data_IF_270924815092
#
_entry.id   IF_270924815092
#
_cell.length_a   1.000
_cell.length_b   1.000
_cell.length_c   1.000
_cell.angle_alpha   90.00
_cell.angle_beta   90.00
_cell.angle_gamma   90.00
#
_symmetry.space_group_name_H-M   'P 1'
#
loop_
_entity.id
_entity.type
_entity.pdbx_description
1 polymer ?
#
# COMPACT_ATOMS: atom_id res chain seq x y z
N UNK A 1 8.54 -26.74 1.45
CA UNK A 1 7.81 -25.29 1.00
C UNK A 1 8.64 -24.07 0.16
N UNK A 2 9.89 -24.80 -0.67
CA UNK A 2 10.01 -23.23 -2.07
C UNK A 2 9.86 -24.36 -3.51
N UNK A 3 8.73 -25.39 -3.38
CA UNK A 3 8.58 -26.05 -4.44
C UNK A 3 7.19 -25.50 -5.84
N UNK A 4 6.65 -24.88 -4.66
CA UNK A 4 5.83 -23.79 -5.40
C UNK A 4 5.77 -22.64 -5.86
N UNK A 5 5.61 -22.64 -7.01
CA UNK A 5 5.86 -20.89 -7.52
C UNK A 5 5.34 -20.12 -7.39
N UNK A 6 6.03 -18.94 -7.25
CA UNK A 6 5.78 -17.75 -6.64
C UNK A 6 4.20 -17.33 -6.79
N UNK A 7 4.34 -17.55 -7.96
CA UNK A 7 2.74 -17.43 -8.52
C UNK A 7 1.53 -18.09 -7.93
N UNK A 8 1.66 -19.18 -7.03
CA UNK A 8 0.71 -19.68 -6.39
C UNK A 8 0.43 -19.16 -4.89
N UNK A 9 1.29 -18.26 -4.56
CA UNK A 9 0.55 -17.17 -3.60
C UNK A 9 -0.18 -16.36 -3.51
N UNK A 10 -0.84 -16.20 -3.01
CA UNK A 10 -1.62 -14.79 -3.13
C UNK A 10 -1.16 -13.60 -2.48
N UNK A 11 -1.73 -12.43 -4.00
CA UNK A 11 -1.13 -11.16 -3.36
C UNK A 11 -1.66 -10.63 -2.18
N UNK A 12 -1.63 -9.48 -1.39
CA UNK A 12 -1.36 -8.90 -0.29
C UNK A 12 -3.39 -8.37 -0.65
N UNK A 13 -3.66 -8.13 -1.52
CA UNK A 13 -4.83 -7.60 -1.78
C UNK A 13 -5.84 -9.10 -1.61
N UNK A 14 -5.64 -10.03 -2.27
CA UNK A 14 -6.31 -11.04 -2.16
C UNK A 14 -6.47 -12.07 -0.93
N UNK A 15 -5.46 -11.68 0.00
CA UNK A 15 -5.21 -11.83 1.65
C UNK A 15 -6.66 -11.18 2.40
N UNK A 16 -6.12 -10.14 2.06
CA UNK A 16 -7.21 -8.65 2.99
C UNK A 16 -8.36 -8.57 2.51
N UNK A 17 -8.66 -9.08 1.34
CA UNK A 17 -10.25 -9.83 1.01
C UNK A 17 -11.30 -10.47 1.50
N UNK A 18 -9.89 -11.93 1.35
CA UNK A 18 -10.24 -13.19 2.55
C UNK A 18 -10.62 -12.77 3.58
N UNK A 19 -9.51 -12.47 4.19
CA UNK A 19 -9.78 -11.71 5.56
C UNK A 19 -10.94 -10.81 5.84
N UNK A 20 -11.44 -9.81 5.52
CA UNK A 20 -12.47 -8.97 5.45
C UNK A 20 -13.72 -9.94 5.54
N UNK A 21 -13.82 -10.80 4.35
CA UNK A 21 -15.19 -11.90 3.77
C UNK A 21 -14.99 -12.72 5.22
N UNK A 22 -14.13 -13.43 5.74
CA UNK A 22 -14.10 -13.95 7.01
C UNK A 22 -14.77 -13.45 8.36
N UNK A 23 -14.17 -11.99 8.91
CA UNK A 23 -14.37 -11.25 9.57
C UNK A 23 -15.87 -10.61 9.73
N UNK A 24 -16.37 -10.46 8.41
CA UNK A 24 -17.67 -9.68 8.18
C UNK A 24 -18.41 -10.75 8.46
N UNK A 25 -18.26 -12.15 8.25
CA UNK A 25 -19.01 -13.24 8.74
C UNK A 25 -19.27 -13.08 10.23
N UNK A 26 -18.35 -13.23 10.67
CA UNK A 26 -17.81 -13.98 11.80
C UNK A 26 -18.92 -12.88 13.27
N UNK A 27 -18.90 -11.82 12.33
CA UNK A 27 -19.39 -10.45 13.30
C UNK A 27 -21.20 -10.85 13.93
N UNK A 28 -21.83 -11.23 12.32
CA UNK A 28 -23.03 -11.85 11.98
C UNK A 28 -23.80 -12.74 12.53
N UNK A 29 -22.85 -13.75 12.64
CA UNK A 29 -22.58 -15.29 13.20
C UNK A 29 -22.60 -15.61 14.70
N UNK A 30 -22.03 -14.88 15.80
CA UNK A 30 -22.07 -15.79 16.97
C UNK A 30 -22.22 -15.01 17.90
N UNK A 31 -22.94 -15.59 19.32
CA UNK A 31 -24.28 -15.12 19.77
C UNK A 31 -23.62 -14.50 21.00
N UNK A 32 -22.27 -14.33 21.16
CA UNK A 32 -21.75 -13.76 22.31
C UNK A 32 -20.89 -12.30 21.44
N UNK A 33 -20.63 -12.65 20.02
CA UNK A 33 -19.51 -11.16 19.01
C UNK A 33 -20.28 -10.02 19.28
N UNK A 34 -19.46 -8.83 19.97
CA UNK A 34 -19.25 -7.80 19.47
C UNK A 34 -19.40 -7.49 18.26
N UNK A 35 -20.66 -6.60 17.72
CA UNK A 35 -20.42 -6.23 16.04
C UNK A 35 -19.08 -5.58 16.00
N UNK A 36 -18.33 -6.20 14.66
CA UNK A 36 -16.94 -5.43 14.54
C UNK A 36 -15.72 -6.36 15.03
N UNK A 37 -14.81 -5.79 14.09
CA UNK A 37 -13.73 -6.53 14.26
C UNK A 37 -12.17 -5.27 14.06
N UNK A 38 -11.05 -5.86 14.28
CA UNK A 38 -9.76 -5.27 13.96
C UNK A 38 -8.96 -5.70 13.35
N UNK A 39 -8.70 -5.20 11.97
CA UNK A 39 -7.92 -6.07 10.83
C UNK A 39 -6.41 -5.29 10.86
N UNK A 40 -5.36 -5.98 10.72
CA UNK A 40 -3.97 -5.30 10.66
C UNK A 40 -3.47 -6.11 9.37
N UNK A 41 -3.35 -4.61 8.57
CA UNK A 41 -2.72 -5.71 7.09
C UNK A 41 -1.25 -4.87 6.77
N UNK A 42 -0.44 -5.95 6.52
CA UNK A 42 0.81 -5.45 6.75
C UNK A 42 1.77 -5.85 4.92
N UNK A 43 2.32 -4.25 4.49
CA UNK A 43 2.96 -4.56 3.30
C UNK A 43 4.89 -4.74 3.60
N UNK A 44 4.85 -5.87 4.30
CA UNK A 44 6.41 -6.01 5.20
C UNK A 44 7.54 -6.28 3.81
N UNK A 45 6.78 -6.42 2.57
CA UNK A 45 8.32 -6.37 2.10
C UNK A 45 8.66 -5.00 1.49
N UNK A 46 8.10 -3.93 1.74
CA UNK A 46 8.86 -2.96 1.30
C UNK A 46 9.86 -2.46 1.94
N UNK A 47 9.70 -2.82 3.17
CA UNK A 47 11.41 -2.68 3.96
C UNK A 47 12.50 -3.80 3.54
N UNK A 48 12.13 -5.07 3.10
CA UNK A 48 12.86 -5.53 2.85
C UNK A 48 14.16 -5.01 1.46
N UNK A 49 12.73 -4.79 0.67
CA UNK A 49 13.40 -4.49 -0.91
C UNK A 49 14.49 -3.08 -0.86
N UNK A 50 13.72 -2.07 0.39
CA UNK A 50 14.67 -0.99 0.76
C UNK A 50 15.84 -1.63 1.36
N UNK A 51 16.16 -2.58 2.34
CA UNK A 51 17.96 -2.76 2.98
C UNK A 51 17.83 -3.74 1.87
N UNK A 52 17.78 -4.06 0.83
CA UNK A 52 18.24 -4.91 -0.54
C UNK A 52 18.76 -3.53 -1.40
N UNK A 53 18.22 -2.47 -1.32
CA UNK A 53 18.77 -1.26 -2.11
C UNK A 53 18.17 -1.67 -3.64
N UNK A 54 16.89 -2.40 -3.24
CA UNK A 54 16.42 -2.71 -4.59
C UNK A 54 15.30 -1.62 -4.82
N UNK A 55 15.46 -0.50 -5.21
CA UNK A 55 14.30 0.52 -5.32
C UNK A 55 12.78 0.11 -6.73
N UNK A 56 13.85 -0.37 -7.48
CA UNK A 56 12.62 -1.10 -8.78
C UNK A 56 11.83 -1.99 -8.06
N UNK A 57 11.91 -2.75 -7.24
CA UNK A 57 10.99 -4.06 -6.09
C UNK A 57 10.53 -3.33 -5.10
N UNK A 58 11.14 -2.64 -4.51
CA UNK A 58 10.57 -1.56 -3.21
C UNK A 58 9.31 -0.94 -3.67
N UNK A 59 9.24 -0.40 -4.74
CA UNK A 59 8.35 0.57 -5.86
C UNK A 59 7.20 -0.12 -6.18
N UNK A 60 7.90 -1.43 -6.30
CA UNK A 60 6.79 -2.44 -7.13
C UNK A 60 5.66 -3.13 -5.60
N UNK A 61 6.41 -2.95 -4.29
CA UNK A 61 6.03 -3.61 -3.01
C UNK A 61 5.26 -2.20 -2.74
N UNK A 62 5.56 -1.05 -3.05
CA UNK A 62 4.50 -0.13 -2.31
C UNK A 62 3.25 0.40 -3.52
N UNK A 63 3.13 -0.12 -4.47
CA UNK A 63 2.27 -0.38 -5.20
C UNK A 63 1.17 -1.43 -5.05
N UNK A 64 1.57 -2.77 -5.04
CA UNK A 64 0.77 -4.13 -4.53
C UNK A 64 -0.05 -3.13 -2.84
N UNK A 65 1.18 -2.77 -2.37
CA UNK A 65 0.30 -1.43 -0.72
C UNK A 65 -0.58 -0.93 -1.01
N UNK A 66 -0.25 0.02 -1.67
CA UNK A 66 -1.55 1.06 -2.24
C UNK A 66 -2.77 0.28 -3.16
N UNK A 67 -2.52 -0.67 -4.00
CA UNK A 67 -3.78 -1.48 -4.73
C UNK A 67 -4.32 -2.15 -3.39
N UNK A 68 -3.76 -2.65 -2.54
CA UNK A 68 -4.78 -2.94 -1.10
C UNK A 68 -5.62 -2.16 -0.68
N UNK A 69 -4.64 -1.50 -0.54
CA UNK A 69 -5.38 -0.27 0.34
C UNK A 69 -6.58 0.30 -0.45
N UNK A 70 -6.78 0.53 -1.73
CA UNK A 70 -7.96 0.65 -2.58
C UNK A 70 -9.09 -0.21 -2.46
N UNK A 71 -8.53 -1.61 -2.30
CA UNK A 71 -9.34 -2.66 -2.58
C UNK A 71 -10.04 -2.58 -1.26
N UNK A 72 -9.49 -2.27 0.11
CA UNK A 72 -9.92 -2.33 1.76
C UNK A 72 -11.01 -1.29 1.36
N UNK A 73 -10.35 -0.03 1.38
CA UNK A 73 -11.62 1.16 1.33
C UNK A 73 -13.06 1.14 0.14
N UNK A 74 -12.93 0.38 -0.82
CA UNK A 74 -13.71 0.04 -1.52
C UNK A 74 -14.88 -0.95 -0.99
N UNK A 75 -14.51 -1.94 -0.39
CA UNK A 75 -15.29 -2.65 0.40
C UNK A 75 -15.50 -2.08 1.58
N UNK A 76 -15.08 -1.27 2.19
CA UNK A 76 -15.65 -0.86 3.57
C UNK A 76 -16.85 0.12 2.92
N UNK A 77 -16.71 0.98 1.83
CA UNK A 77 -17.67 1.94 1.43
C UNK A 77 -18.96 0.91 1.08
N UNK A 78 -18.57 0.15 0.30
CA UNK A 78 -19.59 -1.22 0.03
C UNK A 78 -20.18 -1.60 1.67
N UNK A 79 -19.83 -1.98 2.31
CA UNK A 79 -20.05 -3.07 2.76
C UNK A 79 -20.09 -2.97 4.44
N UNK A 80 -18.99 -1.99 5.17
CA UNK A 80 -19.26 -1.43 6.50
C UNK A 80 -18.64 0.32 6.29
N UNK A 81 -20.05 0.86 6.11
CA UNK A 81 -19.45 2.31 5.67
C UNK A 81 -19.52 2.79 7.56
N UNK A 82 -19.58 2.37 8.46
CA UNK A 82 -18.75 2.76 9.79
C UNK A 82 -17.53 2.17 9.87
N UNK A 83 -16.23 2.20 9.21
CA UNK A 83 -15.40 1.87 9.37
C UNK A 83 -14.18 3.18 9.34
N UNK A 84 -13.18 2.95 10.38
CA UNK A 84 -11.84 3.50 10.49
C UNK A 84 -10.64 3.08 9.80
N UNK A 85 -10.48 3.44 8.82
CA UNK A 85 -8.93 3.30 8.24
C UNK A 85 -7.73 3.80 8.37
N UNK A 86 -6.69 3.16 9.28
CA UNK A 86 -5.22 3.95 9.78
C UNK A 86 -4.54 3.43 8.66
N UNK A 87 -3.47 4.17 7.88
CA UNK A 87 -2.78 3.44 7.16
C UNK A 87 -1.43 4.41 7.80
N UNK A 88 -0.27 3.90 7.63
CA UNK A 88 1.03 4.43 8.47
C UNK A 88 2.05 3.34 8.36
N UNK A 89 3.05 3.84 8.07
CA UNK A 89 4.93 3.44 8.36
C UNK A 89 5.22 3.02 10.41
N UNK A 90 5.62 2.05 10.21
CA UNK A 90 6.22 1.93 11.17
C UNK A 90 7.89 2.59 11.33
N UNK A 91 8.59 2.41 10.30
CA UNK A 91 9.86 3.54 9.94
C UNK A 91 10.12 4.10 8.53
N UNK A 92 10.72 4.58 8.05
CA UNK A 92 11.56 4.34 7.34
C UNK A 92 12.90 3.08 6.76
N UNK A 93 13.18 3.10 6.02
CA UNK A 93 14.15 2.07 5.68
C UNK A 93 15.02 2.47 4.69
N UNK A 94 16.19 2.26 4.19
CA UNK A 94 17.42 2.30 3.07
C UNK A 94 17.43 3.79 2.75
N UNK A 95 17.02 4.71 3.47
CA UNK A 95 17.57 6.07 3.12
C UNK A 95 17.03 6.68 1.59
N UNK A 96 15.89 6.24 1.21
CA UNK A 96 15.74 6.12 -0.31
C UNK A 96 15.57 7.87 -0.52
N UNK A 97 15.91 8.84 -1.68
CA UNK A 97 15.65 9.58 -2.03
C UNK A 97 15.95 9.95 -3.81
N UNK A 98 14.61 10.75 -4.03
CA UNK A 98 14.52 10.99 -5.26
C UNK A 98 15.45 12.25 -5.66
N UNK A 99 16.78 11.24 -6.58
CA UNK A 99 17.87 12.95 -6.87
C UNK A 99 18.43 12.41 -8.36
N UNK A 100 19.05 13.00 -9.04
CA UNK A 100 18.46 13.66 -10.33
C UNK A 100 19.71 14.44 -10.87
N UNK A 101 20.82 14.40 -11.84
CA UNK A 101 20.97 15.27 -12.65
C UNK A 101 19.81 16.70 -13.36
N UNK A 102 19.91 17.87 -13.40
CA UNK A 102 18.89 18.80 -14.32
C UNK A 102 19.94 19.21 -14.92
N UNK A 103 19.25 19.16 -16.14
CA UNK A 103 19.75 19.75 -17.64
C UNK A 103 19.86 21.61 -17.00
N UNK A 104 20.30 21.97 -16.21
CA UNK A 104 20.74 23.45 -16.68
C UNK A 104 20.50 24.70 -17.57
N UNK A 105 20.14 24.24 -18.84
CA UNK A 105 19.71 25.17 -19.97
C UNK A 105 18.24 25.00 -20.12
N UNK A 106 17.90 23.71 -19.93
CA UNK A 106 16.45 23.72 -19.80
C UNK A 106 16.17 24.08 -19.01
N UNK A 107 16.71 24.54 -17.60
CA UNK A 107 16.26 24.80 -16.36
C UNK A 107 16.24 26.86 -16.66
N UNK A 108 17.07 27.11 -17.10
CA UNK A 108 17.27 28.80 -17.42
C UNK A 108 16.21 29.32 -18.53
N UNK A 109 16.01 28.27 -19.25
CA UNK A 109 14.76 28.43 -20.23
C UNK A 109 13.52 28.63 -20.06
N UNK A 110 13.19 27.41 -18.75
CA UNK A 110 11.98 27.69 -17.91
C UNK A 110 11.53 28.94 -16.86
N UNK A 111 12.61 29.26 -16.91
CA UNK A 111 12.77 30.47 -15.94
C UNK A 111 13.13 31.69 -16.08
N UNK A 112 13.25 31.68 -17.60
CA UNK A 112 13.53 33.17 -18.05
C UNK A 112 11.82 33.73 -18.97
N UNK A 113 10.99 33.05 -18.88
CA UNK A 113 9.87 33.33 -19.08
C UNK A 113 9.06 34.12 -18.28
N UNK A 114 9.01 35.10 -18.51
CA UNK A 114 7.82 36.05 -17.51
C UNK A 114 6.66 35.83 -17.38
N UNK A 115 5.80 34.95 -18.48
CA UNK A 115 4.47 35.01 -18.19
C UNK A 115 4.19 33.60 -17.68
N UNK A 116 4.97 32.88 -16.32
CA UNK A 116 4.69 31.61 -16.17
C UNK A 116 4.15 31.25 -14.55
N UNK A 117 4.33 32.98 -14.43
CA UNK A 117 3.66 33.55 -12.66
C UNK A 117 2.58 34.31 -12.39
N UNK A 118 1.75 34.28 -13.34
CA UNK A 118 0.55 34.75 -13.30
C UNK A 118 -0.65 33.99 -13.49
#
# INVERSE_FOLDING_TARGET
DSDEPSWAQPGLAEMASAALAVLARNTQQHPTSQPGFLLMIEGASVDKQAHACDGQRMLAELLELQQTIGAVADWCTKHAPDTAIVVTSDHATGGYDVYGSVDTDAFRRAGTSEKAML
#
